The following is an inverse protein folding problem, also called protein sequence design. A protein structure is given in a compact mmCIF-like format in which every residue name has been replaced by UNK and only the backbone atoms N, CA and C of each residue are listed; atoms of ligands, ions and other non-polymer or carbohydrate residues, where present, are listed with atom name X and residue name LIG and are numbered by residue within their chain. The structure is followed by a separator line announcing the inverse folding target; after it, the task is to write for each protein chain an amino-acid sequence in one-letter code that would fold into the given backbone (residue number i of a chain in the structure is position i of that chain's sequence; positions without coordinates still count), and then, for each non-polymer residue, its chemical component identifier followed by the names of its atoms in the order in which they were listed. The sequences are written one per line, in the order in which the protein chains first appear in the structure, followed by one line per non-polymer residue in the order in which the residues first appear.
data_IF_370565308900
#
_entry.id   IF_370565308900
#
_cell.length_a   1.000
_cell.length_b   1.000
_cell.length_c   1.000
_cell.angle_alpha   90.00
_cell.angle_beta   90.00
_cell.angle_gamma   90.00
#
_symmetry.space_group_name_H-M   'P 1'
#
loop_
_entity.id
_entity.type
_entity.pdbx_description
1 polymer ?
#
# COMPACT_ATOMS: atom_id res chain seq x y z
N UNK A 1 -68.98 -32.94 39.60
CA UNK A 1 -69.45 -32.15 40.07
C UNK A 1 -68.58 -30.86 41.13
N UNK A 2 -67.62 -29.88 40.67
CA UNK A 2 -67.80 -28.54 41.45
C UNK A 2 -66.35 -27.90 40.62
N UNK A 3 -67.08 -27.07 39.97
CA UNK A 3 -66.38 -25.53 39.79
C UNK A 3 -65.86 -24.92 41.01
N UNK A 4 -64.75 -24.09 40.58
CA UNK A 4 -64.72 -22.81 41.54
C UNK A 4 -63.12 -22.61 41.67
N UNK A 5 -62.23 -21.71 41.80
CA UNK A 5 -62.22 -20.31 40.96
C UNK A 5 -60.63 -19.97 41.10
N UNK A 6 -60.75 -19.01 39.78
CA UNK A 6 -59.03 -18.19 40.04
C UNK A 6 -59.10 -17.78 40.89
N UNK A 7 -57.35 -17.60 41.56
CA UNK A 7 -56.86 -16.27 41.05
C UNK A 7 -55.34 -16.40 40.56
N UNK A 8 -55.13 -14.94 40.46
CA UNK A 8 -53.41 -14.73 39.24
C UNK A 8 -52.46 -14.68 40.58
N UNK A 9 -51.36 -15.42 39.83
CA UNK A 9 -49.86 -15.20 40.37
C UNK A 9 -49.28 -14.26 38.84
N UNK A 10 -49.11 -12.98 39.27
CA UNK A 10 -48.57 -11.71 38.06
C UNK A 10 -47.41 -12.43 38.04
N UNK A 11 -46.69 -12.92 36.59
CA UNK A 11 -45.85 -11.77 36.34
C UNK A 11 -44.40 -12.07 36.96
N UNK A 12 -43.40 -12.61 36.38
CA UNK A 12 -42.04 -12.76 36.91
C UNK A 12 -40.88 -13.33 35.50
N UNK A 13 -40.03 -12.55 35.14
CA UNK A 13 -38.74 -12.81 34.19
C UNK A 13 -39.46 -12.98 32.78
N UNK A 14 -38.90 -11.96 31.98
CA UNK A 14 -38.24 -11.05 31.73
C UNK A 14 -37.11 -11.62 31.14
N UNK A 15 -37.25 -11.72 29.47
CA UNK A 15 -35.97 -11.71 28.50
C UNK A 15 -34.81 -12.88 29.72
N UNK A 16 -34.88 -13.71 28.61
CA UNK A 16 -33.88 -14.92 28.05
C UNK A 16 -33.41 -13.94 26.96
N UNK A 17 -31.81 -13.78 27.31
CA UNK A 17 -31.18 -12.92 26.41
C UNK A 17 -30.56 -13.63 25.14
N UNK A 18 -31.22 -13.79 23.97
CA UNK A 18 -30.75 -14.38 22.77
C UNK A 18 -29.47 -13.83 22.70
N UNK A 19 -28.17 -14.94 23.57
CA UNK A 19 -27.01 -14.52 22.86
C UNK A 19 -27.20 -14.76 21.43
N UNK A 20 -26.78 -13.32 20.80
CA UNK A 20 -26.67 -13.20 19.55
C UNK A 20 -24.91 -14.02 19.97
N UNK A 21 -24.34 -14.30 19.31
CA UNK A 21 -23.17 -14.76 18.99
C UNK A 21 -22.39 -14.13 18.44
N UNK A 22 -21.87 -12.46 18.44
CA UNK A 22 -21.24 -11.62 18.00
C UNK A 22 -20.32 -12.66 17.28
N UNK A 23 -20.45 -12.96 16.07
CA UNK A 23 -18.87 -13.50 15.45
C UNK A 23 -18.06 -12.84 15.95
N UNK A 24 -16.86 -13.15 16.36
CA UNK A 24 -15.80 -12.41 16.80
C UNK A 24 -15.11 -13.03 15.06
N UNK A 25 -15.40 -11.60 14.05
CA UNK A 25 -14.80 -11.21 13.53
C UNK A 25 -13.23 -11.59 13.71
N UNK A 26 -12.47 -12.34 13.45
CA UNK A 26 -11.25 -11.80 13.98
C UNK A 26 -10.23 -11.76 12.61
N UNK A 27 -9.81 -10.45 12.83
CA UNK A 27 -9.51 -9.85 11.92
C UNK A 27 -8.15 -10.63 11.51
N UNK A 28 -7.91 -11.67 11.14
CA UNK A 28 -6.40 -12.12 10.82
C UNK A 28 -6.19 -11.15 9.54
N UNK A 29 -4.88 -10.46 9.90
CA UNK A 29 -4.47 -9.23 9.15
C UNK A 29 -3.91 -9.82 8.09
N UNK A 30 -3.92 -9.08 6.36
CA UNK A 30 -3.61 -10.43 5.62
C UNK A 30 -2.23 -10.99 5.62
N UNK A 31 -1.94 -11.96 5.21
CA UNK A 31 -0.44 -12.46 4.86
C UNK A 31 -0.31 -12.05 3.52
N UNK A 32 1.16 -11.31 3.30
CA UNK A 32 1.81 -10.85 2.45
C UNK A 32 3.40 -11.37 2.24
N UNK A 33 3.81 -11.88 0.72
CA UNK A 33 5.55 -11.65 0.70
C UNK A 33 6.05 -9.93 0.48
N UNK A 34 5.20 -9.17 0.29
CA UNK A 34 5.30 -7.76 0.95
C UNK A 34 4.73 -6.89 1.51
N UNK A 35 4.98 -6.07 2.02
CA UNK A 35 4.77 -4.96 2.94
C UNK A 35 3.25 -5.00 2.44
N UNK A 36 2.21 -4.81 3.30
CA UNK A 36 0.72 -4.62 3.17
C UNK A 36 0.72 -3.40 3.21
N UNK A 37 -0.46 -3.02 2.68
CA UNK A 37 -1.03 -1.28 2.49
C UNK A 37 -1.28 -0.98 4.38
N UNK A 38 -0.55 -0.08 4.77
CA UNK A 38 -0.68 0.79 6.14
C UNK A 38 -1.85 0.98 6.69
N UNK A 39 -3.20 1.63 5.82
CA UNK A 39 -4.22 1.60 5.94
C UNK A 39 -5.27 0.68 4.91
N UNK A 40 -5.46 -0.13 5.55
CA UNK A 40 -6.90 -0.73 4.58
C UNK A 40 -7.76 -0.24 4.52
N UNK A 41 -8.40 0.66 4.87
CA UNK A 41 -9.53 1.87 4.75
C UNK A 41 -9.38 2.82 3.71
N UNK A 42 -8.09 3.32 3.56
CA UNK A 42 -7.43 4.42 2.06
C UNK A 42 -6.88 3.23 1.41
N UNK A 43 -7.47 2.03 0.75
CA UNK A 43 -7.04 1.02 -0.75
C UNK A 43 -8.11 1.93 -1.42
N UNK A 44 -7.91 2.45 -2.35
CA UNK A 44 -8.68 3.43 -3.48
C UNK A 44 -8.96 4.60 -3.35
N UNK A 45 -8.73 5.30 -2.17
CA UNK A 45 -9.06 6.79 -1.92
C UNK A 45 -7.64 7.49 -2.25
N UNK A 46 -6.62 7.27 -2.90
CA UNK A 46 -6.06 7.86 -3.09
C UNK A 46 -5.70 8.64 -4.80
N UNK A 47 -5.45 9.74 -4.98
CA UNK A 47 -5.49 10.50 -6.41
C UNK A 47 -4.92 9.39 -7.25
N UNK A 48 -5.54 9.38 -8.45
CA UNK A 48 -5.69 8.41 -9.29
C UNK A 48 -4.24 8.79 -9.91
N UNK A 49 -4.01 9.83 -10.21
CA UNK A 49 -2.86 10.76 -11.00
C UNK A 49 -1.71 10.90 -9.81
N UNK A 50 -0.58 10.35 -9.78
CA UNK A 50 0.77 10.73 -8.84
C UNK A 50 1.91 10.51 -9.48
N UNK A 51 2.88 11.29 -9.43
CA UNK A 51 4.21 10.87 -9.95
C UNK A 51 4.54 9.53 -10.16
N UNK A 52 5.26 9.54 -11.30
CA UNK A 52 5.69 7.67 -11.22
C UNK A 52 7.21 7.76 -11.61
N UNK A 53 7.76 6.98 -10.80
CA UNK A 53 9.45 6.48 -10.44
C UNK A 53 10.06 8.16 -10.03
N UNK A 54 11.35 7.73 -9.04
CA UNK A 54 12.46 8.54 -8.19
C UNK A 54 12.00 8.51 -7.00
N UNK A 55 12.40 8.69 -6.26
CA UNK A 55 13.44 8.72 -4.81
C UNK A 55 14.04 7.09 -5.05
N UNK A 56 14.79 6.89 -4.26
CA UNK A 56 15.14 5.75 -3.35
C UNK A 56 15.17 5.12 -2.04
N UNK A 57 14.30 5.49 -1.38
CA UNK A 57 13.39 4.69 -0.26
C UNK A 57 12.03 5.38 -0.06
N UNK A 58 11.33 4.53 0.47
CA UNK A 58 9.72 4.67 0.79
C UNK A 58 9.79 4.70 2.78
N UNK A 59 8.49 5.20 2.88
CA UNK A 59 8.47 5.31 4.20
C UNK A 59 7.23 4.17 4.31
N UNK A 60 6.14 4.07 3.50
CA UNK A 60 5.10 3.10 4.07
C UNK A 60 4.38 2.45 2.15
N UNK A 61 4.03 1.72 2.33
CA UNK A 61 3.04 1.08 1.05
C UNK A 61 1.71 1.21 1.45
N UNK A 62 1.02 1.77 0.45
CA UNK A 62 -0.49 2.69 0.67
C UNK A 62 -1.26 1.72 0.12
N UNK A 63 -1.03 1.77 -1.37
CA UNK A 63 -1.72 0.58 -1.85
C UNK A 63 -1.08 -0.35 -2.97
N UNK A 64 -1.34 -1.58 -3.56
CA UNK A 64 -0.91 -1.77 -4.94
C UNK A 64 -1.94 -1.76 -6.10
N UNK A 65 -2.00 -1.32 -7.10
CA UNK A 65 -2.58 -0.74 -8.45
C UNK A 65 -2.37 -1.56 -9.25
N UNK A 66 -3.36 -1.92 -10.10
CA UNK A 66 -3.20 -3.09 -11.52
C UNK A 66 -3.97 -1.70 -12.21
N UNK A 67 -3.25 -1.38 -13.24
CA UNK A 67 -3.82 -0.42 -14.34
C UNK A 67 -4.24 -1.38 -15.46
N UNK A 68 -5.75 -0.57 -16.38
CA UNK A 68 -6.38 -1.60 -17.68
C UNK A 68 -6.34 -0.72 -18.12
N UNK A 69 -6.40 -1.48 -19.74
CA UNK A 69 -6.23 0.12 -21.44
C UNK A 69 -7.31 -0.84 -21.77
N UNK A 70 -8.83 -1.16 -21.52
CA UNK A 70 -9.92 -2.02 -22.31
C UNK A 70 -9.75 -1.35 -23.92
N UNK A 71 -9.43 -0.37 -24.04
CA UNK A 71 -9.14 0.28 -25.18
C UNK A 71 -10.40 1.62 -25.55
N UNK A 72 -10.54 1.93 -24.25
CA UNK A 72 -11.49 3.60 -24.31
C UNK A 72 -10.30 3.99 -23.12
N UNK A 73 -11.52 4.63 -21.86
CA UNK A 73 -10.97 5.34 -20.69
C UNK A 73 -9.75 3.99 -20.16
N UNK A 74 -8.87 4.63 -19.35
CA UNK A 74 -7.87 3.93 -18.39
C UNK A 74 -8.52 3.79 -17.36
N UNK A 75 -8.68 2.62 -16.44
CA UNK A 75 -8.81 3.00 -15.19
C UNK A 75 -7.63 1.80 -13.91
N UNK A 76 -7.38 1.70 -13.12
CA UNK A 76 -6.68 1.16 -12.05
C UNK A 76 -7.80 0.50 -10.80
N UNK A 77 -7.35 -0.88 -10.60
CA UNK A 77 -7.93 -1.36 -9.50
C UNK A 77 -6.65 -1.41 -8.33
N UNK A 78 -7.16 -1.08 -7.21
CA UNK A 78 -6.37 -0.87 -5.76
C UNK A 78 -6.53 -2.21 -4.78
N UNK A 79 -5.40 -2.79 -4.30
CA UNK A 79 -5.60 -3.54 -3.35
C UNK A 79 -4.66 -3.54 -1.87
N UNK A 80 -4.87 -3.92 -1.19
CA UNK A 80 -3.93 -3.93 -0.05
C UNK A 80 -2.52 -4.83 0.04
N UNK A 81 -2.82 -6.08 -0.55
CA UNK A 81 -1.73 -6.84 -0.64
C UNK A 81 -1.24 -7.12 -2.17
N UNK A 82 0.14 -7.42 -2.37
CA UNK A 82 0.68 -7.63 -3.83
C UNK A 82 0.00 -8.72 -4.46
N UNK A 83 -0.22 -9.61 -3.77
CA UNK A 83 -0.70 -11.18 -4.53
C UNK A 83 -2.65 -11.06 -5.15
N UNK A 84 -3.22 -10.14 -4.32
CA UNK A 84 -4.39 -9.63 -4.26
C UNK A 84 -4.26 -9.18 -5.84
N UNK A 85 -3.56 -7.75 -5.72
CA UNK A 85 -2.95 -7.18 -7.42
C UNK A 85 -2.70 -8.03 -8.22
N UNK A 86 -1.98 -8.59 -8.23
CA UNK A 86 -1.02 -9.81 -9.00
C UNK A 86 -2.05 -10.90 -9.69
N UNK A 87 -2.77 -11.82 -8.85
CA UNK A 87 -3.71 -12.37 -9.45
C UNK A 87 -4.79 -11.65 -9.97
N UNK A 88 -5.51 -11.01 -9.94
CA UNK A 88 -6.09 -9.58 -10.80
C UNK A 88 -5.56 -9.06 -12.20
N UNK A 89 -4.05 -8.87 -12.31
CA UNK A 89 -3.34 -8.67 -13.53
C UNK A 89 -3.66 -10.06 -14.22
N UNK A 90 -3.05 -11.26 -14.03
CA UNK A 90 -3.22 -11.89 -14.21
C UNK A 90 -4.51 -12.55 -14.92
N UNK A 91 -5.65 -12.70 -14.45
CA UNK A 91 -6.74 -12.58 -14.84
C UNK A 91 -7.52 -11.85 -15.81
N UNK A 92 -7.01 -10.39 -15.99
CA UNK A 92 -7.54 -9.31 -16.53
C UNK A 92 -7.03 -8.93 -17.75
N UNK A 93 -7.98 -9.21 -18.98
CA UNK A 93 -7.32 -8.92 -20.25
C UNK A 93 -6.93 -7.32 -20.31
N UNK A 94 -5.62 -6.98 -20.81
CA UNK A 94 -5.00 -5.71 -21.17
C UNK A 94 -4.65 -5.11 -19.89
N UNK A 95 -4.60 -5.89 -18.25
CA UNK A 95 -4.56 -5.06 -17.49
C UNK A 95 -2.76 -5.45 -17.45
N UNK A 96 -2.10 -4.22 -16.53
CA UNK A 96 -0.49 -4.14 -16.82
C UNK A 96 -0.22 -5.25 -15.12
N UNK A 97 1.17 -5.13 -14.86
CA UNK A 97 1.64 -5.29 -13.67
C UNK A 97 1.68 -4.79 -12.47
N UNK A 98 1.03 -5.29 -11.68
CA UNK A 98 1.10 -4.21 -10.20
C UNK A 98 2.41 -3.73 -10.09
N UNK A 99 1.86 -2.16 -9.86
CA UNK A 99 2.15 -1.12 -9.19
C UNK A 99 1.96 -1.28 -7.73
N UNK A 100 3.23 -0.23 -7.45
CA UNK A 100 2.98 0.10 -5.46
C UNK A 100 2.96 1.46 -5.20
N UNK A 101 1.90 1.81 -4.96
CA UNK A 101 1.80 3.62 -4.33
C UNK A 101 2.63 3.43 -3.01
N UNK A 102 3.43 4.34 -2.66
CA UNK A 102 4.24 4.64 -1.77
C UNK A 102 4.59 5.71 -1.32
N UNK A 103 4.27 6.18 0.10
CA UNK A 103 4.71 7.54 0.82
C UNK A 103 6.05 7.42 1.00
N UNK A 104 6.42 8.82 0.78
CA UNK A 104 7.45 9.08 1.41
C UNK A 104 7.58 10.62 1.91
N UNK A 105 8.02 10.17 3.72
CA UNK A 105 7.75 11.51 4.37
C UNK A 105 9.14 12.07 4.01
N UNK A 106 10.34 11.86 3.79
CA UNK A 106 11.24 12.33 3.23
C UNK A 106 12.22 11.63 1.88
N UNK A 107 13.28 11.87 1.34
CA UNK A 107 13.16 11.68 -0.07
C UNK A 107 14.47 11.89 -0.69
N UNK A 108 15.23 11.37 -1.29
CA UNK A 108 16.61 12.01 -2.67
C UNK A 108 15.76 12.64 -3.87
N UNK A 109 15.99 12.95 -3.95
CA UNK A 109 15.57 13.56 -5.81
C UNK A 109 17.15 13.73 -6.24
N UNK A 110 17.34 13.00 -7.69
CA UNK A 110 18.42 13.20 -8.35
C UNK A 110 18.14 13.68 -9.88
N UNK A 111 18.25 15.19 -9.67
CA UNK A 111 17.58 15.76 -10.59
C UNK A 111 18.87 15.87 -11.91
N UNK A 112 19.58 16.15 -11.85
CA UNK A 112 21.07 15.58 -11.94
C UNK A 112 21.95 14.50 -12.00
N UNK A 113 22.55 13.58 -12.56
CA UNK A 113 22.90 12.15 -12.47
C UNK A 113 24.13 12.19 -11.73
N UNK A 114 23.73 11.81 -10.69
CA UNK A 114 25.22 12.25 -9.75
C UNK A 114 24.94 13.44 -8.07
N UNK A 115 23.94 13.91 -9.19
CA UNK A 115 23.40 14.82 -8.03
C UNK A 115 22.19 14.89 -7.16
N UNK A 116 22.36 13.89 -5.70
CA UNK A 116 21.49 13.75 -4.57
C UNK A 116 21.35 14.58 -3.74
N UNK A 117 19.80 15.05 -3.93
CA UNK A 117 19.83 15.96 -2.51
C UNK A 117 18.41 15.40 -1.85
N UNK A 118 18.64 15.32 -0.35
CA UNK A 118 17.63 14.93 0.59
C UNK A 118 16.43 16.20 0.75
N UNK A 119 15.57 15.52 0.56
CA UNK A 119 14.44 16.25 1.01
C UNK A 119 13.08 16.34 1.80
N UNK A 120 12.99 17.26 2.46
CA UNK A 120 12.22 16.88 3.58
C UNK A 120 10.85 17.11 3.84
N UNK A 121 9.54 16.30 3.15
CA UNK A 121 8.47 16.50 2.92
C UNK A 121 7.49 15.29 2.20
N UNK A 122 6.58 15.31 2.50
CA UNK A 122 5.59 14.40 2.40
C UNK A 122 5.34 14.30 0.64
N UNK A 123 5.27 13.00 -0.38
CA UNK A 123 5.73 12.70 -1.71
C UNK A 123 4.73 11.22 -1.69
N UNK A 124 3.64 10.78 -2.49
CA UNK A 124 3.01 9.84 -3.16
C UNK A 124 3.73 9.75 -4.33
N UNK A 125 4.05 8.73 -4.82
CA UNK A 125 4.39 8.49 -5.84
C UNK A 125 4.82 6.76 -5.97
N UNK A 126 4.13 5.90 -7.22
CA UNK A 126 4.26 5.14 -7.90
C UNK A 126 5.53 3.94 -8.03
N UNK A 127 5.82 3.30 -7.72
CA UNK A 127 6.80 2.47 -8.15
C UNK A 127 6.68 1.15 -8.73
N UNK A 128 7.21 0.20 -9.23
CA UNK A 128 7.48 -1.15 -9.44
C UNK A 128 7.82 -1.91 -7.80
N UNK A 129 7.11 -2.88 -7.95
CA UNK A 129 7.12 -3.79 -6.83
C UNK A 129 8.59 -4.10 -6.57
N UNK A 130 9.50 -4.32 -7.17
CA UNK A 130 10.70 -5.29 -6.58
C UNK A 130 11.80 -4.26 -6.59
N UNK A 131 11.59 -2.62 -6.59
CA UNK A 131 11.85 -1.36 -5.62
C UNK A 131 11.91 -1.19 -4.18
N UNK A 132 10.71 -2.16 -3.41
CA UNK A 132 10.94 -2.01 -2.09
C UNK A 132 11.39 -3.18 -1.56
N UNK A 133 12.58 -4.01 -1.91
CA UNK A 133 13.26 -4.60 -1.52
C UNK A 133 14.26 -3.77 -0.87
N UNK A 134 15.11 -3.52 0.02
CA UNK A 134 15.94 -3.31 0.71
C UNK A 134 15.68 -1.60 0.46
N UNK A 135 14.52 -0.73 0.31
CA UNK A 135 14.30 0.77 0.04
C UNK A 135 13.76 1.48 1.33
N UNK A 136 12.89 0.51 2.72
CA UNK A 136 12.53 1.16 3.44
C UNK A 136 13.37 1.90 4.16
N UNK A 137 12.56 3.13 4.55
CA UNK A 137 13.65 4.45 4.97
C UNK A 137 13.25 3.88 6.89
N UNK A 138 14.96 3.72 6.92
CA UNK A 138 15.45 3.77 8.36
C UNK A 138 15.96 5.27 9.03
N UNK A 139 15.72 5.51 9.90
CA UNK A 139 16.77 6.73 10.74
C UNK A 139 18.17 7.80 9.93
N UNK A 140 18.99 6.48 9.90
CA UNK A 140 19.80 6.89 8.67
C UNK A 140 19.81 6.50 7.71
N UNK A 141 19.17 5.94 6.76
CA UNK A 141 19.23 5.51 5.19
C UNK A 141 18.87 6.79 4.35
N UNK A 142 18.89 7.80 4.73
CA UNK A 142 19.20 9.08 3.31
C UNK A 142 20.71 9.60 3.67
N UNK A 143 20.81 9.62 4.71
CA UNK A 143 22.22 9.90 5.34
C UNK A 143 23.56 9.26 4.62
N UNK A 144 23.03 7.93 4.68
CA UNK A 144 24.33 6.85 4.83
C UNK A 144 24.19 6.52 3.25
N UNK A 145 23.04 7.14 2.23
CA UNK A 145 23.08 6.95 0.74
C UNK A 145 23.77 7.91 0.36
N UNK A 146 23.51 9.56 0.77
CA UNK A 146 24.25 10.81 0.49
C UNK A 146 25.78 10.50 0.70
N UNK A 147 26.30 9.77 1.94
CA UNK A 147 27.60 9.73 2.01
C UNK A 147 28.02 8.39 1.15
N UNK A 148 27.84 7.64 0.90
CA UNK A 148 27.96 6.82 0.18
C UNK A 148 28.86 6.88 -1.39
N UNK A 149 27.24 7.37 -2.18
CA UNK A 149 27.28 8.21 -3.26
C UNK A 149 28.28 9.47 -3.45
N UNK A 150 28.93 10.08 -2.60
CA UNK A 150 29.69 11.40 -2.36
C UNK A 150 31.44 10.47 -2.28
N UNK A 151 31.55 9.15 -1.51
CA UNK A 151 32.77 8.98 -2.03
C UNK A 151 33.02 8.14 -3.14
N UNK A 152 32.59 8.25 -4.06
CA UNK A 152 32.75 7.51 -5.51
C UNK A 152 32.98 8.37 -6.17
N UNK A 153 34.57 8.55 -6.36
CA UNK A 153 34.49 9.62 -7.87
C UNK A 153 33.85 8.71 -8.78
N UNK A 154 33.48 10.12 -9.63
CA UNK A 154 32.78 9.96 -11.00
C UNK A 154 33.29 9.52 -11.91
N UNK A 155 34.09 8.35 -12.58
CA UNK A 155 34.50 7.98 -13.20
C UNK A 155 34.31 8.60 -14.66
N UNK A 156 34.88 10.00 -15.06
CA UNK A 156 34.42 10.70 -16.12
C UNK A 156 34.02 9.82 -17.45
N UNK A 157 32.88 9.93 -18.00
CA UNK A 157 32.30 9.59 -19.22
C UNK A 157 33.54 10.51 -20.38
N UNK A 158 34.30 9.75 -20.71
CA UNK A 158 35.31 10.01 -22.05
C UNK A 158 35.65 9.14 -22.90
N UNK A 159 34.68 8.67 -23.93
CA UNK A 159 34.71 8.25 -25.41
C UNK A 159 35.13 8.56 -26.29
N UNK A 160 35.90 9.81 -27.00
CA UNK A 160 35.89 10.45 -28.40
C UNK A 160 34.97 9.93 -29.26
N UNK A 161 34.23 10.83 -29.60
CA UNK A 161 34.69 10.66 -31.47
C UNK A 161 35.62 10.58 -31.93
N UNK A 162 35.93 9.60 -32.84
CA UNK A 162 36.77 9.77 -33.78
C UNK A 162 36.08 9.68 -35.13
N UNK A 163 36.02 10.83 -36.00
CA UNK A 163 36.38 10.28 -37.17
C UNK A 163 37.35 10.15 -37.84
#
# INVERSE_FOLDING_TARGET
MKMIKRLMFLSIACLAVMLCSCAQEQSSQPSSAYPVAVNFSKVGKYPALTKSGAGYVYDDVLEYRVWVHPGGDDYYRAFSTYEEAKRFSEQTEKAEEPLVLVLQREHINEQEPGKFVHVKGDRITEWKVEWLSGSKRGPDTIANFIREKTKIPQSGGGTQSAR
#
